data_IF_974673925885
#
_entry.id   IF_974673925885
#
_cell.length_a   1.000
_cell.length_b   1.000
_cell.length_c   1.000
_cell.angle_alpha   90.00
_cell.angle_beta   90.00
_cell.angle_gamma   90.00
#
_symmetry.space_group_name_H-M   'P 1'
#
loop_
_entity.id
_entity.type
_entity.pdbx_description
1 polymer ?
#
# COMPACT_ATOMS: atom_id res chain seq x y z
N UNK A 1 -38.30 41.71 -23.38
CA UNK A 1 -37.74 40.75 -22.91
C UNK A 1 -36.08 40.99 -22.85
N UNK A 2 -36.42 40.87 -21.51
CA UNK A 2 -35.10 41.49 -21.24
C UNK A 2 -33.80 40.07 -21.23
N UNK A 3 -32.93 39.96 -21.68
CA UNK A 3 -32.15 38.52 -21.37
C UNK A 3 -31.02 39.08 -20.37
N UNK A 4 -30.78 38.87 -19.46
CA UNK A 4 -29.60 38.69 -18.59
C UNK A 4 -28.68 38.15 -18.91
N UNK A 5 -27.15 39.19 -18.93
CA UNK A 5 -25.96 38.71 -19.34
C UNK A 5 -25.09 38.07 -17.84
N UNK A 6 -25.46 37.00 -17.36
CA UNK A 6 -24.91 37.05 -16.50
C UNK A 6 -23.44 37.12 -16.35
N UNK A 7 -22.86 37.49 -15.26
CA UNK A 7 -20.81 38.50 -15.81
C UNK A 7 -19.98 37.48 -15.89
N UNK A 8 -19.47 37.10 -17.18
CA UNK A 8 -17.98 36.27 -17.32
C UNK A 8 -17.27 35.97 -16.24
N UNK A 9 -16.83 36.39 -15.03
CA UNK A 9 -16.33 36.47 -13.66
C UNK A 9 -16.64 35.19 -12.72
N UNK A 10 -18.02 35.00 -12.84
CA UNK A 10 -18.48 34.16 -12.07
C UNK A 10 -18.53 32.85 -12.87
N UNK A 11 -18.78 32.64 -13.69
CA UNK A 11 -18.43 31.50 -15.02
C UNK A 11 -16.93 31.17 -14.61
N UNK A 12 -15.99 32.20 -14.78
CA UNK A 12 -14.71 31.80 -14.87
C UNK A 12 -14.53 31.11 -12.84
N UNK A 13 -14.50 31.68 -12.22
CA UNK A 13 -14.27 31.13 -10.96
C UNK A 13 -14.98 29.70 -10.62
N UNK A 14 -15.98 29.33 -11.17
CA UNK A 14 -16.66 27.96 -10.57
C UNK A 14 -16.29 27.31 -11.63
N UNK A 15 -15.85 27.49 -12.87
CA UNK A 15 -14.85 26.65 -13.89
C UNK A 15 -13.22 26.36 -12.89
N UNK A 16 -12.55 27.47 -12.36
CA UNK A 16 -11.18 26.76 -11.67
C UNK A 16 -11.87 26.06 -10.41
N UNK A 17 -13.03 26.30 -9.45
CA UNK A 17 -13.05 25.91 -8.60
C UNK A 17 -13.68 24.25 -8.75
N UNK A 18 -14.17 24.16 -10.11
CA UNK A 18 -14.16 22.70 -10.43
C UNK A 18 -13.11 21.90 -11.23
N UNK A 19 -12.23 22.82 -11.49
CA UNK A 19 -11.01 22.37 -12.37
C UNK A 19 -9.97 21.60 -11.16
N UNK A 20 -10.00 22.25 -9.99
CA UNK A 20 -9.58 21.86 -8.57
C UNK A 20 -10.02 20.80 -7.94
N UNK A 21 -11.24 20.53 -7.94
CA UNK A 21 -11.94 19.44 -7.22
C UNK A 21 -11.34 18.32 -8.53
N UNK A 22 -11.34 18.14 -9.81
CA UNK A 22 -11.29 17.15 -10.54
C UNK A 22 -10.06 16.35 -10.33
N UNK A 23 -8.80 17.36 -9.38
CA UNK A 23 -7.42 16.91 -9.78
C UNK A 23 -7.27 15.68 -8.66
N UNK A 24 -7.99 15.64 -7.73
CA UNK A 24 -7.32 14.36 -6.98
C UNK A 24 -7.54 13.20 -6.74
N UNK A 25 -7.46 12.17 -8.35
CA UNK A 25 -7.12 11.14 -8.44
C UNK A 25 -5.71 10.65 -7.81
N UNK A 26 -5.47 10.62 -6.60
CA UNK A 26 -4.46 9.89 -5.34
C UNK A 26 -4.30 8.41 -6.03
N UNK A 27 -3.34 7.52 -6.67
CA UNK A 27 -2.85 6.29 -6.10
C UNK A 27 -2.52 5.93 -4.82
N UNK A 28 -3.80 5.14 -4.26
CA UNK A 28 -3.80 4.55 -2.93
C UNK A 28 -3.91 3.39 -2.46
N UNK A 29 -3.23 2.59 -1.62
CA UNK A 29 -3.40 1.41 -1.12
C UNK A 29 -3.95 1.12 -0.09
N UNK A 30 -5.15 0.13 0.13
CA UNK A 30 -5.81 0.22 1.34
C UNK A 30 -5.87 -1.25 1.38
N UNK A 31 -6.34 -1.41 3.30
CA UNK A 31 -6.36 -2.15 3.67
C UNK A 31 -7.95 -3.57 3.21
N UNK A 32 -7.57 -4.60 2.54
CA UNK A 32 -8.84 -5.53 2.11
C UNK A 32 -8.75 -6.19 2.96
N UNK A 33 -8.08 -6.85 3.85
CA UNK A 33 -8.37 -8.17 4.84
C UNK A 33 -7.27 -7.20 5.94
N UNK A 34 -8.03 -7.19 7.56
CA UNK A 34 -7.17 -6.98 8.58
C UNK A 34 -7.87 -7.74 9.80
N UNK A 35 -7.05 -8.89 10.06
CA UNK A 35 -7.78 -9.91 10.88
C UNK A 35 -6.69 -10.28 12.04
N UNK A 36 -7.03 -10.16 13.34
CA UNK A 36 -6.31 -10.11 14.43
C UNK A 36 -6.47 -11.58 15.14
N UNK A 37 -5.94 -12.49 15.20
CA UNK A 37 -6.24 -13.26 16.25
C UNK A 37 -6.22 -13.78 17.12
N UNK A 38 -5.93 -12.98 17.99
CA UNK A 38 -5.95 -12.62 19.32
C UNK A 38 -6.77 -11.16 20.07
N UNK A 39 -7.86 -11.16 20.63
CA UNK A 39 -8.41 -10.10 20.60
C UNK A 39 -7.30 -8.66 21.75
N UNK A 40 -6.13 -9.15 22.39
CA UNK A 40 -4.86 -8.50 23.04
C UNK A 40 -3.83 -9.12 22.70
N UNK A 41 -2.87 -8.65 22.07
CA UNK A 41 -1.85 -8.84 21.64
C UNK A 41 -0.84 -8.32 22.82
N UNK A 42 0.31 -9.26 22.72
CA UNK A 42 1.69 -9.15 23.86
C UNK A 42 2.32 -7.65 22.77
N UNK A 43 3.04 -6.96 23.65
CA UNK A 43 3.51 -6.37 23.39
C UNK A 43 5.29 -6.29 23.10
N UNK A 44 5.30 -6.26 21.75
CA UNK A 44 6.62 -6.55 21.29
C UNK A 44 7.93 -5.63 21.99
N UNK A 45 8.84 -6.29 22.08
CA UNK A 45 10.44 -6.13 22.14
C UNK A 45 10.69 -5.25 21.05
N UNK A 46 10.84 -6.45 20.33
CA UNK A 46 11.20 -6.03 18.57
C UNK A 46 10.80 -7.03 17.64
N UNK A 47 10.84 -5.65 16.50
CA UNK A 47 9.94 -6.80 15.56
C UNK A 47 10.96 -7.24 14.23
N UNK A 48 11.12 -8.70 14.24
CA UNK A 48 11.93 -8.92 12.67
C UNK A 48 11.06 -8.91 11.70
N UNK A 49 11.67 -7.97 10.56
CA UNK A 49 10.68 -8.20 9.19
C UNK A 49 11.70 -8.89 7.91
N UNK A 50 11.14 -10.14 7.70
CA UNK A 50 11.74 -11.06 6.58
C UNK A 50 11.46 -10.50 5.23
N UNK A 51 12.65 -10.37 4.22
CA UNK A 51 12.15 -9.92 2.95
C UNK A 51 10.70 -10.43 2.04
N UNK A 52 9.90 -9.41 1.57
CA UNK A 52 8.66 -10.09 1.18
C UNK A 52 9.07 -10.98 0.02
N UNK A 53 8.62 -12.13 -0.12
CA UNK A 53 8.27 -12.89 -1.11
C UNK A 53 7.99 -12.15 -2.80
N UNK A 54 7.90 -12.48 -3.72
CA UNK A 54 7.28 -12.38 -4.60
C UNK A 54 6.79 -13.62 -5.98
N UNK A 55 5.31 -13.81 -5.68
CA UNK A 55 4.66 -14.26 -6.94
C UNK A 55 5.26 -14.35 -8.01
N UNK A 56 6.26 -15.02 -8.86
CA UNK A 56 6.77 -14.86 -10.12
C UNK A 56 5.59 -14.85 -11.26
N UNK A 57 4.75 -16.43 -11.48
CA UNK A 57 3.99 -16.63 -12.03
C UNK A 57 2.97 -15.42 -11.92
N UNK A 58 2.27 -14.48 -11.04
CA UNK A 58 1.47 -12.83 -11.08
C UNK A 58 2.47 -11.52 -11.45
N UNK A 59 3.15 -11.96 -11.81
CA UNK A 59 4.09 -10.73 -11.79
C UNK A 59 4.10 -10.34 -13.33
N UNK A 60 3.75 -9.38 -14.02
CA UNK A 60 3.93 -8.63 -14.74
C UNK A 60 4.88 -7.35 -15.19
N UNK A 61 5.85 -7.33 -15.03
CA UNK A 61 6.55 -6.45 -15.09
C UNK A 61 7.59 -6.96 -16.80
N UNK A 62 8.19 -5.65 -17.22
CA UNK A 62 9.35 -5.92 -18.32
C UNK A 62 10.47 -6.67 -17.94
N UNK A 63 10.59 -7.82 -17.70
CA UNK A 63 11.66 -8.58 -17.37
C UNK A 63 11.10 -9.79 -17.13
N UNK A 64 12.00 -11.09 -17.15
CA UNK A 64 11.83 -12.30 -18.24
C UNK A 64 13.06 -13.20 -16.80
N UNK A 65 12.77 -14.21 -17.00
CA UNK A 65 13.83 -15.43 -16.40
C UNK A 65 14.72 -14.76 -14.86
N UNK A 66 16.03 -14.80 -14.88
CA UNK A 66 17.01 -13.84 -13.93
C UNK A 66 16.96 -13.31 -13.64
N UNK A 67 16.61 -12.35 -14.55
CA UNK A 67 16.29 -10.15 -14.50
C UNK A 67 14.78 -10.55 -13.50
N UNK A 68 14.09 -11.10 -13.84
CA UNK A 68 13.36 -10.93 -13.30
C UNK A 68 13.22 -11.60 -11.39
N UNK A 69 13.88 -12.74 -11.34
CA UNK A 69 14.64 -13.40 -10.17
C UNK A 69 14.81 -12.24 -9.27
N UNK A 70 16.37 -11.49 -9.37
CA UNK A 70 16.62 -10.78 -9.27
C UNK A 70 16.06 -9.62 -8.94
N UNK A 71 14.68 -9.33 -9.33
CA UNK A 71 14.35 -8.07 -9.55
C UNK A 71 13.09 -8.30 -7.98
N UNK A 72 12.46 -9.25 -8.13
CA UNK A 72 11.95 -9.92 -7.24
C UNK A 72 12.70 -9.75 -5.95
N UNK A 73 13.47 -10.89 -5.49
CA UNK A 73 14.83 -10.20 -4.43
C UNK A 73 15.01 -9.01 -3.69
N UNK A 74 15.28 -7.87 -4.68
CA UNK A 74 15.83 -6.69 -4.30
C UNK A 74 14.52 -6.11 -3.73
N UNK A 75 13.03 -6.10 -4.66
CA UNK A 75 11.87 -5.54 -3.91
C UNK A 75 12.00 -5.83 -3.02
N UNK A 76 11.69 -7.32 -2.69
CA UNK A 76 11.19 -7.84 -1.38
C UNK A 76 12.45 -7.46 -0.59
N UNK A 77 13.96 -7.41 -0.42
CA UNK A 77 14.67 -6.54 0.85
C UNK A 77 14.10 -5.09 0.76
N UNK A 78 13.72 -4.76 0.02
CA UNK A 78 13.30 -2.97 0.08
C UNK A 78 12.24 -2.43 0.98
N UNK A 79 11.34 -3.58 0.23
CA UNK A 79 9.71 -3.68 1.17
C UNK A 79 9.89 -3.90 2.62
N UNK A 80 10.79 -5.04 2.91
CA UNK A 80 11.25 -5.16 4.12
C UNK A 80 11.73 -4.15 5.39
N UNK A 81 13.24 -3.86 4.48
CA UNK A 81 13.63 -2.84 4.89
C UNK A 81 13.00 -1.28 5.00
N UNK A 82 11.83 -1.42 4.42
CA UNK A 82 11.10 0.04 4.29
C UNK A 82 10.22 0.09 5.29
N UNK A 83 9.71 -1.32 5.72
CA UNK A 83 8.97 -1.60 6.51
C UNK A 83 9.46 -1.39 7.71
N UNK A 84 10.44 -1.84 8.48
CA UNK A 84 11.27 -1.62 9.90
C UNK A 84 11.93 -0.84 10.30
N UNK A 85 11.95 0.22 9.11
CA UNK A 85 12.26 1.98 9.47
C UNK A 85 11.38 2.52 9.27
N UNK A 86 10.05 2.27 8.87
CA UNK A 86 8.61 2.71 9.72
C UNK A 86 8.26 2.17 10.47
N UNK A 87 8.10 0.81 11.00
CA UNK A 87 7.77 0.24 12.78
C UNK A 87 8.69 0.76 13.71
N UNK A 88 10.38 1.08 13.70
CA UNK A 88 10.73 1.56 14.55
C UNK A 88 10.69 3.20 14.64
N UNK A 89 10.50 3.87 13.34
CA UNK A 89 10.04 5.41 13.56
C UNK A 89 8.87 5.78 14.41
N UNK A 90 7.75 4.06 14.22
CA UNK A 90 6.38 5.06 14.34
C UNK A 90 5.56 3.87 15.82
N UNK A 91 6.25 2.90 15.66
CA UNK A 91 5.71 1.64 16.55
C UNK A 91 6.44 1.46 17.43
N UNK A 92 7.61 0.33 17.35
CA UNK A 92 8.65 0.10 18.63
C UNK A 92 9.85 -0.65 17.56
N UNK A 93 11.23 -0.45 18.47
CA UNK A 93 12.35 -1.05 17.09
C UNK A 93 11.68 -2.13 16.66
N UNK A 94 12.74 -2.20 15.21
CA UNK A 94 12.71 -3.34 13.95
C UNK A 94 13.26 -3.11 13.52
N UNK A 95 13.59 -4.22 12.85
CA UNK A 95 15.14 -4.69 11.81
C UNK A 95 15.04 -5.54 11.01
N UNK A 96 15.63 -5.78 9.76
CA UNK A 96 15.52 -6.56 8.68
C UNK A 96 16.29 -7.76 9.00
N UNK A 97 15.90 -9.08 9.08
CA UNK A 97 16.38 -9.92 9.25
C UNK A 97 16.49 -11.22 7.72
N UNK A 98 17.52 -12.38 7.68
CA UNK A 98 17.76 -13.23 7.07
C UNK A 98 16.10 -14.21 6.51
N UNK A 99 16.22 -14.43 5.45
CA UNK A 99 14.91 -14.96 4.88
C UNK A 99 14.57 -16.51 6.11
N UNK A 100 15.98 -17.06 6.41
CA UNK A 100 15.99 -18.12 7.27
C UNK A 100 16.60 -17.97 8.36
N UNK A 101 16.81 -16.96 9.09
CA UNK A 101 16.99 -16.53 10.58
C UNK A 101 15.92 -17.02 11.72
N UNK A 102 16.19 -17.59 12.36
CA UNK A 102 15.55 -18.11 13.74
C UNK A 102 15.73 -16.93 14.58
N UNK A 103 14.15 -16.87 14.58
CA UNK A 103 13.85 -15.83 16.04
C UNK A 103 13.41 -16.81 17.18
N UNK A 104 13.86 -17.09 18.56
CA UNK A 104 13.79 -17.87 19.35
C UNK A 104 13.27 -16.86 20.73
N UNK A 105 12.82 -15.44 20.77
CA UNK A 105 12.72 -14.41 21.57
C UNK A 105 11.44 -14.81 21.53
N UNK A 106 10.48 -14.67 22.65
CA UNK A 106 8.75 -15.07 22.59
C UNK A 106 8.09 -13.54 22.53
N UNK A 107 9.08 -12.58 23.16
CA UNK A 107 8.69 -10.72 23.29
C UNK A 107 8.79 -10.05 21.90
N UNK A 108 9.85 -11.23 20.64
CA UNK A 108 9.65 -10.79 19.64
C UNK A 108 8.52 -11.01 18.92
N UNK A 109 8.56 -10.21 17.75
CA UNK A 109 7.25 -10.75 16.43
C UNK A 109 8.42 -10.95 14.74
N UNK A 110 7.50 -11.58 14.40
CA UNK A 110 8.03 -11.75 13.01
C UNK A 110 7.11 -11.45 12.23
N UNK A 111 7.27 -10.50 11.02
CA UNK A 111 6.56 -10.24 9.87
C UNK A 111 6.92 -10.70 9.20
N UNK A 112 6.30 -11.63 8.09
CA UNK A 112 6.20 -12.18 7.06
C UNK A 112 5.33 -11.63 5.50
N UNK A 113 5.93 -11.53 4.26
CA UNK A 113 4.78 -10.97 3.73
C UNK A 113 5.56 -11.63 2.49
N UNK A 114 4.32 -11.17 1.44
CA UNK A 114 4.53 -11.71 -0.37
C UNK A 114 3.80 -10.99 -1.09
N UNK A 115 4.02 -10.80 -2.22
CA UNK A 115 3.60 -9.79 -3.20
C UNK A 115 2.76 -11.15 -4.73
N UNK A 116 1.23 -11.18 -3.68
CA UNK A 116 0.53 -12.02 -4.11
C UNK A 116 -0.05 -11.48 -6.08
N UNK A 117 0.34 -10.51 -6.26
CA UNK A 117 0.27 -9.40 -7.68
C UNK A 117 1.09 -8.44 -8.04
N UNK A 118 1.85 -8.19 -9.02
CA UNK A 118 2.74 -7.32 -9.43
C UNK A 118 2.27 -6.83 -10.44
N UNK A 119 1.96 -5.46 -11.00
CA UNK A 119 1.98 -5.46 -12.53
C UNK A 119 1.97 -3.88 -12.23
N UNK A 120 3.15 -3.87 -13.22
CA UNK A 120 4.02 -2.30 -13.42
C UNK A 120 3.48 -1.60 -14.22
N UNK A 121 2.04 -2.24 -15.21
CA UNK A 121 1.47 -1.11 -15.94
C UNK A 121 2.36 -1.22 -17.21
N UNK A 122 1.36 -0.57 -18.72
CA UNK A 122 2.03 -0.54 -19.59
C UNK A 122 2.81 0.58 -19.77
N UNK A 123 4.07 0.98 -20.11
CA UNK A 123 4.71 2.55 -20.11
C UNK A 123 4.40 3.35 -21.53
N UNK A 124 3.91 2.25 -22.45
CA UNK A 124 3.45 2.98 -23.94
C UNK A 124 1.87 3.38 -23.50
N UNK A 125 0.97 2.64 -23.55
CA UNK A 125 -0.59 2.92 -23.11
C UNK A 125 -0.39 4.11 -21.85
N UNK A 126 0.38 4.30 -21.07
CA UNK A 126 0.84 5.56 -20.01
C UNK A 126 0.71 7.09 -20.49
N UNK A 127 2.04 6.69 -21.41
CA UNK A 127 2.54 7.91 -22.76
C UNK A 127 1.47 8.74 -23.80
N UNK A 128 0.73 7.15 -24.24
CA UNK A 128 -0.21 7.33 -25.52
C UNK A 128 -1.70 8.09 -25.22
N UNK A 129 -2.26 7.08 -24.49
CA UNK A 129 -3.76 6.84 -24.24
C UNK A 129 -4.06 8.24 -23.12
N UNK A 130 -2.83 8.27 -21.75
CA UNK A 130 -3.49 9.47 -20.90
C UNK A 130 -4.31 8.80 -19.72
N UNK A 131 -5.11 8.24 -19.82
CA UNK A 131 -6.62 8.30 -19.12
C UNK A 131 -6.38 7.07 -18.02
N UNK A 132 -5.47 6.88 -17.64
CA UNK A 132 -5.74 5.87 -16.39
C UNK A 132 -5.25 4.47 -16.80
N UNK A 133 -5.63 4.28 -18.22
CA UNK A 133 -4.61 2.66 -18.84
C UNK A 133 -3.82 2.19 -18.90
N UNK A 134 -3.37 1.02 -18.10
CA UNK A 134 -1.95 0.98 -17.53
C UNK A 134 -1.00 1.59 -16.70
N UNK A 135 -1.54 1.68 -15.44
CA UNK A 135 -1.18 2.21 -14.10
C UNK A 135 -0.77 0.50 -13.19
N UNK A 136 0.01 0.91 -12.76
CA UNK A 136 0.15 -0.49 -11.60
C UNK A 136 -0.49 -0.69 -10.73
N UNK A 137 -0.15 -2.43 -10.39
CA UNK A 137 -1.35 -2.88 -9.60
C UNK A 137 -0.19 -3.92 -8.34
N UNK A 138 -0.35 -3.52 -6.77
CA UNK A 138 0.09 -4.29 -6.17
C UNK A 138 -0.97 -4.99 -4.86
N UNK A 139 -0.65 -6.10 -4.67
CA UNK A 139 -1.15 -6.93 -3.59
C UNK A 139 -0.34 -7.66 -3.28
N UNK A 140 -0.75 -7.77 -1.67
CA UNK A 140 0.10 -8.26 -0.86
C UNK A 140 -0.91 -9.05 -0.07
N UNK A 141 -0.35 -10.12 0.85
CA UNK A 141 -0.48 -11.00 1.77
C UNK A 141 1.01 -10.44 3.13
N UNK A 142 0.34 -10.52 4.43
CA UNK A 142 1.67 -10.22 5.37
C UNK A 142 0.76 -10.82 6.60
N UNK A 143 1.82 -11.95 7.30
CA UNK A 143 1.27 -12.36 8.39
C UNK A 143 2.27 -11.80 9.54
N UNK A 144 1.55 -11.51 10.41
CA UNK A 144 2.70 -11.50 12.08
C UNK A 144 2.45 -12.23 13.00
N UNK A 145 3.70 -12.54 13.09
CA UNK A 145 3.76 -14.10 13.92
C UNK A 145 4.89 -13.69 15.48
N UNK A 146 4.51 -14.30 16.16
CA UNK A 146 5.39 -14.68 17.45
C UNK A 146 6.05 -16.20 17.65
N UNK A 147 6.75 -16.46 18.18
CA UNK A 147 7.23 -17.63 18.78
C UNK A 147 6.77 -17.89 20.47
N UNK A 148 6.13 -18.94 20.52
CA UNK A 148 5.66 -19.10 22.21
C UNK A 148 6.57 -19.97 22.79
N UNK A 149 6.11 -19.44 24.37
CA UNK A 149 7.12 -19.82 25.57
C UNK A 149 7.73 -21.38 24.86
N UNK A 150 6.81 -22.09 24.37
CA UNK A 150 7.29 -23.57 23.72
C UNK A 150 8.34 -23.78 22.11
N UNK A 151 8.74 -22.39 21.71
CA UNK A 151 9.56 -22.70 20.19
C UNK A 151 8.34 -22.53 19.32
N UNK A 152 6.68 -22.81 19.37
CA UNK A 152 5.92 -22.79 18.70
C UNK A 152 5.91 -21.34 17.85
N UNK A 153 5.66 -21.50 16.44
CA UNK A 153 5.33 -19.88 15.92
C UNK A 153 3.29 -19.90 16.25
N UNK A 154 3.08 -18.90 16.47
CA UNK A 154 2.08 -18.37 16.42
C UNK A 154 1.37 -16.96 16.09
N UNK A 155 0.63 -16.97 15.08
CA UNK A 155 -0.22 -16.21 13.95
C UNK A 155 -1.15 -15.17 15.04
N UNK A 156 -0.58 -13.84 14.74
CA UNK A 156 -0.98 -12.73 15.39
C UNK A 156 -2.07 -11.97 14.67
N UNK A 157 -1.67 -12.02 13.36
CA UNK A 157 -2.10 -11.45 12.60
C UNK A 157 -1.88 -11.55 11.38
N UNK A 158 -3.45 -11.63 10.23
CA UNK A 158 -3.14 -11.46 9.05
C UNK A 158 -3.88 -10.37 7.85
N UNK A 159 -2.80 -10.04 7.12
CA UNK A 159 -3.47 -8.33 6.25
C UNK A 159 -3.49 -8.78 4.70
N UNK A 160 -4.00 -8.40 4.21
CA UNK A 160 -4.53 -8.31 2.86
C UNK A 160 -4.36 -6.77 2.24
N UNK A 161 -3.62 -6.13 1.39
CA UNK A 161 -3.17 -5.09 0.85
C UNK A 161 -3.69 -5.21 -0.90
N UNK A 162 -4.51 -4.75 -1.31
CA UNK A 162 -4.69 -3.75 -2.61
C UNK A 162 -4.76 -2.31 -2.82
N UNK A 163 -3.55 -1.90 -4.43
CA UNK A 163 -3.48 -0.77 -4.09
C UNK A 163 -2.81 -0.73 -6.06
N UNK A 164 -2.46 0.45 -6.14
CA UNK A 164 -1.98 0.81 -7.64
C UNK A 164 -2.42 2.26 -8.01
N UNK A 165 -1.99 2.51 -9.26
CA UNK A 165 -2.29 4.05 -9.37
C UNK A 165 -3.57 4.04 -10.24
N UNK A 166 -3.95 2.77 -10.47
CA UNK A 166 -5.40 2.64 -10.84
C UNK A 166 -6.41 1.85 -10.00
N UNK A 167 -5.89 2.29 -8.63
CA UNK A 167 -6.70 1.06 -7.34
C UNK A 167 -8.18 1.29 -7.21
N UNK A 168 -9.10 2.40 -7.90
CA UNK A 168 -9.88 1.87 -7.52
C UNK A 168 -11.08 2.07 -8.43
N UNK A 169 -11.76 0.64 -8.36
CA UNK A 169 -12.85 0.31 -9.58
C UNK A 169 -14.19 1.43 -9.35
N UNK A 170 -13.94 2.10 -10.24
CA UNK A 170 -15.13 3.12 -10.03
C UNK A 170 -14.75 4.39 -10.48
N UNK A 171 -13.41 5.02 -10.53
CA UNK A 171 -13.08 6.59 -11.12
C UNK A 171 -13.25 6.64 -12.64
N UNK A 172 -13.41 5.96 -13.29
CA UNK A 172 -13.56 6.02 -14.85
C UNK A 172 -14.76 6.19 -15.09
N UNK A 173 -15.61 6.20 -14.66
CA UNK A 173 -16.87 6.61 -15.39
C UNK A 173 -17.53 7.75 -14.76
N UNK A 174 -16.74 8.68 -14.22
CA UNK A 174 -17.62 9.67 -13.26
C UNK A 174 -16.59 10.90 -14.23
N UNK A 175 -16.01 10.91 -14.93
CA UNK A 175 -15.43 12.62 -15.96
C UNK A 175 -15.32 12.33 -16.69
N UNK A 176 -16.10 12.70 -17.65
CA UNK A 176 -15.84 12.88 -19.38
C UNK A 176 -14.76 14.44 -19.46
N UNK A 177 -14.15 15.08 -18.68
CA UNK A 177 -13.64 15.87 -18.69
C UNK A 177 -11.72 15.87 -18.28
N UNK A 178 -11.30 15.06 -18.91
CA UNK A 178 -9.80 14.50 -18.00
C UNK A 178 -8.99 14.29 -19.04
N UNK A 179 -9.11 15.33 -20.23
CA UNK A 179 -7.64 15.19 -20.70
C UNK A 179 -7.11 16.72 -20.71
N UNK A 180 -6.55 16.44 -19.67
CA UNK A 180 -5.22 17.41 -19.45
C UNK A 180 -4.25 16.80 -19.22
N UNK A 181 -3.04 16.82 -19.96
CA UNK A 181 -1.59 16.08 -19.93
C UNK A 181 -1.64 16.37 -18.24
N UNK A 182 -1.57 15.34 -17.47
CA UNK A 182 -0.79 15.92 -16.07
C UNK A 182 0.68 15.49 -16.11
N UNK A 183 1.55 16.97 -16.20
CA UNK A 183 2.46 17.37 -16.21
C UNK A 183 3.20 16.23 -14.87
N UNK A 184 4.23 15.81 -15.72
CA UNK A 184 4.98 14.60 -14.82
C UNK A 184 5.75 15.52 -13.48
N UNK A 185 4.61 15.22 -12.79
CA UNK A 185 5.05 15.54 -10.95
C UNK A 185 5.84 14.03 -10.58
N UNK A 186 6.66 13.80 -10.94
CA UNK A 186 7.57 12.87 -10.54
C UNK A 186 7.16 11.53 -10.79
N UNK A 187 8.05 10.94 -12.04
CA UNK A 187 8.46 9.34 -11.67
C UNK A 187 8.05 8.76 -10.66
N UNK A 188 8.54 9.36 -9.56
CA UNK A 188 8.72 8.68 -7.80
C UNK A 188 7.47 8.41 -7.09
N UNK A 189 6.86 9.23 -7.58
CA UNK A 189 5.35 9.19 -7.23
C UNK A 189 4.11 7.58 -8.19
N UNK A 190 4.84 7.34 -8.77
CA UNK A 190 3.80 6.18 -9.54
C UNK A 190 4.86 5.12 -9.96
N UNK A 191 4.17 4.08 -9.92
CA UNK A 191 5.38 3.05 -9.86
C UNK A 191 5.40 1.61 -8.97
N UNK A 192 5.54 0.74 -8.98
CA UNK A 192 5.67 -0.23 -7.93
C UNK A 192 5.92 0.28 -6.59
N UNK A 193 7.37 0.56 -6.58
CA UNK A 193 8.07 1.27 -5.81
C UNK A 193 7.17 1.75 -4.53
N UNK A 194 6.50 3.03 -5.56
CA UNK A 194 5.71 4.09 -4.63
C UNK A 194 4.32 3.17 -4.07
N UNK A 195 4.01 2.02 -4.58
CA UNK A 195 2.66 0.88 -4.20
C UNK A 195 3.28 0.63 -2.82
N UNK A 196 4.31 -0.43 -2.84
CA UNK A 196 5.22 -0.55 -1.78
C UNK A 196 5.68 0.36 -0.57
N UNK A 197 5.64 1.16 -0.82
CA UNK A 197 6.02 2.60 0.35
C UNK A 197 4.75 2.51 0.86
N UNK A 198 3.58 2.26 -0.03
CA UNK A 198 1.69 2.85 0.38
C UNK A 198 1.65 1.82 1.63
N UNK A 199 1.81 0.45 1.03
CA UNK A 199 1.52 -0.75 1.65
C UNK A 199 2.39 -1.02 2.56
N UNK A 200 3.66 -0.90 2.83
CA UNK A 200 4.45 -0.89 4.32
C UNK A 200 3.72 0.84 4.89
N UNK A 201 3.36 1.61 4.68
CA UNK A 201 2.65 2.52 5.08
C UNK A 201 1.58 2.20 6.34
N UNK A 202 0.45 1.00 5.39
CA UNK A 202 -0.59 0.32 5.77
C UNK A 202 0.10 -0.26 6.76
N UNK A 203 0.16 -1.51 6.60
CA UNK A 203 1.03 -2.38 7.53
C UNK A 203 1.18 -1.69 8.69
N UNK A 204 1.82 -0.77 8.73
CA UNK A 204 2.50 -0.07 9.98
C UNK A 204 1.15 0.29 10.64
N UNK A 205 0.66 1.18 10.09
CA UNK A 205 -0.91 1.84 10.69
C UNK A 205 -1.69 0.87 11.23
N UNK A 206 -1.80 -0.50 10.49
CA UNK A 206 -2.61 -1.42 11.79
C UNK A 206 -2.00 -1.89 12.71
N UNK A 207 -0.95 -1.70 12.77
CA UNK A 207 0.18 -2.33 13.73
C UNK A 207 -0.42 -1.57 14.70
N UNK A 208 -0.04 -0.39 14.65
CA UNK A 208 -0.33 1.04 15.45
C UNK A 208 -0.99 0.98 15.75
N UNK A 209 -2.22 1.19 15.51
CA UNK A 209 -3.87 1.29 15.53
C UNK A 209 -4.26 0.45 16.62
N UNK A 210 -3.89 -1.13 16.63
CA UNK A 210 -3.76 -2.16 17.62
C UNK A 210 -2.98 -2.28 18.97
N UNK A 211 -1.82 -1.45 18.67
CA UNK A 211 -0.90 -1.22 19.78
C UNK A 211 -1.40 -0.33 20.26
N UNK A 212 -1.76 1.16 19.91
CA UNK A 212 -2.14 2.35 20.78
C UNK A 212 -3.93 2.14 21.11
N UNK A 213 -4.46 1.84 20.50
CA UNK A 213 -5.80 0.94 21.07
C UNK A 213 -6.06 -0.05 22.65
N UNK A 214 -4.58 -0.78 22.67
CA UNK A 214 -4.32 -1.29 24.41
C UNK A 214 -3.68 -0.47 24.77
N UNK A 215 -3.08 0.54 24.93
CA UNK A 215 -2.58 1.95 25.58
C UNK A 215 -1.40 1.88 25.62
N UNK A 216 -0.52 0.85 24.89
CA UNK A 216 0.69 0.84 24.52
C UNK A 216 1.41 2.47 23.80
N UNK A 217 2.24 2.95 24.60
CA UNK A 217 3.12 3.98 23.75
C UNK A 217 4.00 3.91 22.74
N UNK A 218 3.69 4.43 21.73
CA UNK A 218 4.06 4.29 20.52
C UNK A 218 5.46 5.20 20.67
N UNK A 219 6.37 4.89 19.32
CA UNK A 219 7.67 5.70 18.90
C UNK A 219 7.21 7.35 18.63
N UNK A 220 6.17 6.69 17.81
CA UNK A 220 5.62 8.32 16.65
C UNK A 220 4.28 8.11 16.83
N UNK A 221 3.64 9.75 16.29
CA UNK A 221 2.35 9.52 16.13
C UNK A 221 2.18 8.42 14.57
N UNK A 222 1.37 7.63 14.58
CA UNK A 222 0.67 6.86 13.59
C UNK A 222 -0.02 7.25 12.51
N UNK A 223 0.16 6.87 11.39
CA UNK A 223 -0.61 7.14 9.92
C UNK A 223 -1.91 6.31 10.56
N UNK A 224 -3.19 6.73 10.06
CA UNK A 224 -4.13 5.84 10.13
C UNK A 224 -4.33 4.97 9.00
N UNK A 225 -4.64 3.74 9.07
CA UNK A 225 -5.04 2.70 7.80
C UNK A 225 -6.09 3.46 7.53
N UNK A 226 -6.24 2.88 5.53
CA UNK A 226 -7.54 2.83 4.94
C UNK A 226 -7.77 1.80 5.12
N UNK A 227 -8.78 1.25 5.21
CA UNK A 227 -9.25 0.34 4.85
C UNK A 227 -10.44 0.09 3.65
N UNK A 228 -10.33 -0.45 3.01
CA UNK A 228 -11.42 -0.82 1.74
C UNK A 228 -12.91 -0.67 1.81
N UNK A 229 -14.05 0.19 1.10
CA UNK A 229 -14.88 0.51 1.38
C UNK A 229 -15.73 -1.15 1.37
N UNK A 230 -16.68 -1.30 2.12
CA UNK A 230 -17.56 -2.47 2.14
C UNK A 230 -18.18 -2.42 0.57
N UNK A 231 -18.22 -1.22 -0.03
CA UNK A 231 -18.69 -1.39 -1.83
C UNK A 231 -17.46 -2.21 -2.76
N UNK A 232 -16.70 -1.40 -2.24
CA UNK A 232 -15.27 -1.87 -3.28
C UNK A 232 -14.87 -2.85 -2.57
N UNK A 233 -15.32 -3.55 -1.93
CA UNK A 233 -14.79 -5.22 -1.63
C UNK A 233 -15.61 -6.11 -2.31
N UNK A 234 -17.12 -5.86 -1.82
CA UNK A 234 -17.89 -6.71 -3.21
C UNK A 234 -18.10 -6.72 -4.62
N UNK A 235 -17.06 -6.57 -4.90
CA UNK A 235 -16.32 -5.67 -6.62
C UNK A 235 -15.19 -6.61 -6.45
N UNK A 236 -14.60 -7.14 -5.16
CA UNK A 236 -13.48 -8.16 -5.51
C UNK A 236 -13.68 -9.29 -5.29
N UNK A 237 -14.79 -9.75 -4.99
CA UNK A 237 -15.23 -11.06 -4.90
C UNK A 237 -16.24 -11.51 -6.04
#
# INVERSE_FOLDING_TARGET
MAWAILPSRLLSRAAVALLTFALTGCASVSLVKREWKVPVVPVPELICVRPFGVELDTARVDRSGPELEAFADEFGRESAGRLAERLSKYVVPAKVIGASERVTNPNHWVIEGRFVRMNQGSRALRSVVGFGLGGTRLESVTDICRVDGRGRRELLAHFETTGGSNAEPGMLFSSPIGALPRLATSAAATGLAADARRTTRMITAAIAEKLSGQGVKLAGRPLRAKNLSPQARRRLE
#
